data_IF_221850243861
#
_entry.id   IF_221850243861
#
_cell.length_a   1.000
_cell.length_b   1.000
_cell.length_c   1.000
_cell.angle_alpha   90.00
_cell.angle_beta   90.00
_cell.angle_gamma   90.00
#
_symmetry.space_group_name_H-M   'P 1'
#
loop_
_entity.id
_entity.type
_entity.pdbx_description
1 polymer ?
#
# COMPACT_ATOMS: atom_id res chain seq x y z
N UNK A 1 -2.21 -23.57 -59.00
CA UNK A 1 -3.63 -22.85 -58.73
C UNK A 1 -2.99 -22.15 -57.31
N UNK A 2 -2.09 -21.88 -56.77
CA UNK A 2 -1.64 -21.06 -55.88
C UNK A 2 -0.96 -19.69 -55.83
N UNK A 3 -0.13 -19.10 -57.15
CA UNK A 3 0.08 -18.00 -56.78
C UNK A 3 -1.28 -16.37 -57.10
N UNK A 4 -2.15 -16.83 -57.64
CA UNK A 4 -3.44 -15.54 -57.70
C UNK A 4 -4.04 -15.56 -56.22
N UNK A 5 -4.02 -16.26 -55.46
CA UNK A 5 -4.00 -15.97 -54.18
C UNK A 5 -3.89 -15.37 -53.25
N UNK A 6 -2.11 -15.69 -53.57
CA UNK A 6 -1.41 -14.89 -52.49
C UNK A 6 -0.84 -13.20 -53.25
N UNK A 7 -1.23 -13.01 -54.43
CA UNK A 7 -1.58 -11.74 -55.12
C UNK A 7 -2.63 -11.06 -54.67
N UNK A 8 -3.85 -11.72 -54.58
CA UNK A 8 -5.07 -11.49 -54.31
C UNK A 8 -4.86 -10.84 -52.57
N UNK A 9 -4.47 -11.75 -51.58
CA UNK A 9 -4.27 -11.77 -50.47
C UNK A 9 -3.15 -10.31 -50.23
N UNK A 10 -2.02 -10.14 -50.94
CA UNK A 10 -1.25 -9.00 -51.08
C UNK A 10 -1.55 -8.09 -51.21
N UNK A 11 -2.87 -7.64 -52.02
CA UNK A 11 -3.47 -6.84 -52.74
C UNK A 11 -4.61 -5.96 -51.49
N UNK A 12 -5.04 -7.64 -51.10
CA UNK A 12 -5.71 -6.98 -49.64
C UNK A 12 -5.35 -6.15 -48.39
N UNK A 13 -3.99 -6.51 -47.88
CA UNK A 13 -3.24 -6.19 -47.27
C UNK A 13 -3.16 -4.89 -47.41
N UNK A 14 -2.38 -4.34 -48.91
CA UNK A 14 -2.36 -3.08 -49.02
C UNK A 14 -3.39 -2.03 -49.29
N UNK A 15 -4.47 -2.74 -49.80
CA UNK A 15 -5.61 -2.21 -49.46
C UNK A 15 -6.28 -1.55 -48.23
N UNK A 16 -5.97 -2.30 -47.22
CA UNK A 16 -6.44 -2.25 -45.91
C UNK A 16 -5.14 -1.04 -45.29
N UNK A 17 -3.53 -0.97 -45.48
CA UNK A 17 -2.85 -0.22 -45.30
C UNK A 17 -3.51 1.22 -45.62
N UNK A 18 -3.82 1.32 -46.44
CA UNK A 18 -4.14 2.48 -47.08
C UNK A 18 -5.41 2.93 -47.29
N UNK A 19 -6.50 2.12 -46.42
CA UNK A 19 -7.83 2.89 -45.77
C UNK A 19 -7.46 3.72 -44.44
N UNK A 20 -5.96 3.09 -43.59
CA UNK A 20 -6.17 3.41 -42.11
C UNK A 20 -4.94 4.95 -42.29
N UNK A 21 -5.04 5.49 -43.89
CA UNK A 21 -4.23 6.77 -44.11
C UNK A 21 -5.10 7.77 -44.19
N UNK A 22 -5.99 7.43 -43.22
CA UNK A 22 -7.34 8.49 -43.34
C UNK A 22 -6.82 9.68 -41.85
N UNK A 23 -6.91 10.95 -42.44
CA UNK A 23 -6.25 12.25 -41.40
C UNK A 23 -6.63 12.06 -40.01
N UNK A 24 -5.77 11.73 -39.51
CA UNK A 24 -5.26 12.23 -37.68
C UNK A 24 -5.03 13.58 -38.37
N UNK A 25 -5.83 14.21 -37.60
CA UNK A 25 -5.77 15.44 -37.12
C UNK A 25 -5.11 15.78 -36.19
N UNK A 26 -3.74 17.00 -36.07
CA UNK A 26 -3.04 17.36 -35.11
C UNK A 26 -4.17 16.64 -34.02
N UNK A 27 -4.76 17.17 -33.28
CA UNK A 27 -6.01 16.97 -32.27
C UNK A 27 -5.99 15.57 -31.77
N UNK A 28 -5.75 14.65 -33.02
CA UNK A 28 -6.16 13.03 -32.48
C UNK A 28 -4.44 13.06 -31.78
N UNK A 29 -3.42 13.61 -32.56
CA UNK A 29 -2.41 12.44 -31.84
C UNK A 29 -2.05 13.36 -30.72
N UNK A 30 -2.36 14.71 -30.31
CA UNK A 30 -2.19 15.17 -29.06
C UNK A 30 -2.58 14.52 -28.21
N UNK A 31 -4.34 14.25 -28.25
CA UNK A 31 -5.58 13.76 -27.38
C UNK A 31 -4.96 11.68 -27.17
N UNK A 32 -4.07 11.09 -28.11
CA UNK A 32 -3.10 9.85 -27.73
C UNK A 32 -2.43 10.31 -27.11
N UNK A 33 -1.46 11.23 -27.20
CA UNK A 33 -0.44 11.64 -26.07
C UNK A 33 -0.81 11.45 -24.63
N UNK A 34 -1.81 12.27 -25.02
CA UNK A 34 -2.57 12.75 -23.38
C UNK A 34 -2.90 11.78 -22.77
N UNK A 35 -3.55 10.64 -23.45
CA UNK A 35 -4.14 9.02 -22.81
C UNK A 35 -3.12 8.46 -22.50
N UNK A 36 -1.60 8.09 -23.04
CA UNK A 36 -0.63 7.76 -23.48
C UNK A 36 0.16 8.30 -21.75
N UNK A 37 0.74 9.38 -21.60
CA UNK A 37 0.71 9.75 -20.55
C UNK A 37 0.65 9.44 -19.35
N UNK A 38 -1.56 9.47 -19.25
CA UNK A 38 -1.96 9.41 -17.79
C UNK A 38 -2.22 7.80 -17.66
N UNK A 39 -1.68 7.14 -18.40
CA UNK A 39 -1.81 5.64 -18.51
C UNK A 39 -0.32 5.32 -17.48
N UNK A 40 0.95 6.22 -18.47
CA UNK A 40 1.71 4.89 -18.50
C UNK A 40 3.05 5.97 -18.37
N UNK A 41 2.95 7.17 -17.45
CA UNK A 41 3.93 8.42 -17.18
C UNK A 41 4.56 7.63 -15.72
N UNK A 42 5.65 8.10 -15.06
CA UNK A 42 5.88 7.69 -13.65
C UNK A 42 6.74 9.09 -12.84
N UNK A 43 6.58 9.07 -11.69
CA UNK A 43 7.05 10.13 -10.75
C UNK A 43 8.47 9.65 -10.97
N UNK A 44 9.14 10.95 -10.75
CA UNK A 44 10.89 10.76 -10.32
C UNK A 44 11.11 11.89 -9.30
N UNK A 45 12.27 11.84 -8.59
CA UNK A 45 12.37 12.64 -7.14
C UNK A 45 12.93 13.97 -8.28
N UNK A 46 13.77 14.02 -9.53
CA UNK A 46 14.50 15.34 -10.00
C UNK A 46 13.25 16.04 -10.41
N UNK A 47 13.72 17.28 -10.14
CA UNK A 47 12.46 18.40 -11.24
C UNK A 47 12.65 18.44 -12.43
N UNK A 48 11.90 18.56 -13.00
CA UNK A 48 11.35 18.77 -14.75
C UNK A 48 10.68 17.51 -15.15
N UNK A 49 10.86 16.99 -16.65
CA UNK A 49 9.72 15.95 -17.21
C UNK A 49 10.40 15.75 -18.73
N UNK A 50 10.95 14.18 -18.26
CA UNK A 50 12.10 13.58 -19.15
C UNK A 50 11.56 12.42 -20.07
N UNK A 51 11.86 11.84 -21.01
CA UNK A 51 11.13 10.91 -21.56
C UNK A 51 11.18 9.63 -20.94
N UNK A 52 10.00 8.53 -20.96
CA UNK A 52 10.43 7.28 -19.76
C UNK A 52 10.60 5.75 -20.90
N UNK A 53 12.52 6.17 -20.70
CA UNK A 53 12.61 4.98 -21.80
C UNK A 53 12.87 3.48 -21.26
N UNK A 54 12.62 3.89 -19.86
CA UNK A 54 12.06 2.29 -19.20
C UNK A 54 10.62 1.13 -19.62
N UNK A 55 9.53 2.53 -19.85
CA UNK A 55 8.46 2.14 -20.64
C UNK A 55 7.89 1.82 -21.88
N UNK A 56 9.45 2.66 -22.55
CA UNK A 56 9.82 2.55 -23.95
C UNK A 56 7.96 4.04 -24.62
N UNK A 57 8.15 4.82 -23.63
CA UNK A 57 6.73 5.97 -24.05
C UNK A 57 6.93 6.74 -22.74
N UNK A 58 6.24 7.71 -22.83
CA UNK A 58 5.45 8.57 -22.19
C UNK A 58 6.80 9.34 -21.41
N UNK A 59 6.86 9.87 -19.97
CA UNK A 59 7.55 10.61 -19.56
C UNK A 59 7.78 10.27 -17.91
N UNK A 60 8.75 10.66 -17.31
CA UNK A 60 9.14 10.90 -16.03
C UNK A 60 8.90 12.58 -15.96
N UNK A 61 7.78 12.83 -14.76
CA UNK A 61 7.45 13.65 -14.14
C UNK A 61 8.37 14.34 -12.68
N UNK A 62 8.56 15.35 -12.68
CA UNK A 62 9.03 15.88 -10.92
C UNK A 62 8.48 16.42 -10.56
N UNK A 63 8.77 17.01 -9.14
CA UNK A 63 7.84 17.59 -8.16
C UNK A 63 7.58 18.99 -8.57
N UNK A 64 8.52 19.43 -9.40
CA UNK A 64 7.89 21.00 -10.09
C UNK A 64 6.79 20.84 -11.01
N UNK A 65 6.74 19.62 -11.89
CA UNK A 65 5.48 19.25 -12.51
C UNK A 65 4.17 19.15 -12.13
N UNK A 66 4.27 18.31 -10.60
CA UNK A 66 3.24 17.66 -9.63
C UNK A 66 2.72 19.38 -8.97
N UNK A 67 3.48 19.71 -8.43
CA UNK A 67 2.98 21.35 -8.05
C UNK A 67 2.38 22.32 -9.06
N UNK A 68 2.85 22.77 -10.11
CA UNK A 68 1.92 23.30 -11.30
C UNK A 68 0.90 22.70 -11.86
N UNK A 69 0.43 21.63 -12.08
CA UNK A 69 -0.33 20.85 -11.81
C UNK A 69 -1.60 21.27 -11.11
N UNK A 70 -1.23 20.47 -10.04
CA UNK A 70 -1.97 21.04 -8.57
C UNK A 70 -2.50 21.97 -8.25
N UNK A 71 -1.61 23.00 -8.38
CA UNK A 71 -1.84 24.70 -8.00
C UNK A 71 -2.99 25.09 -9.17
N UNK A 72 -3.05 24.50 -10.49
CA UNK A 72 -3.78 25.39 -11.87
C UNK A 72 -5.17 24.72 -11.54
N UNK A 73 -4.92 23.42 -10.95
CA UNK A 73 -6.63 23.09 -10.91
C UNK A 73 -7.10 22.94 -9.71
N UNK A 74 -6.45 23.64 -8.63
CA UNK A 74 -6.56 23.61 -7.37
C UNK A 74 -7.10 22.31 -6.83
N UNK A 75 -6.25 21.44 -6.83
CA UNK A 75 -6.13 19.83 -5.80
C UNK A 75 -4.70 20.21 -5.31
N UNK A 76 -5.31 19.17 -4.38
CA UNK A 76 -3.76 19.59 -2.93
C UNK A 76 -3.20 17.74 -3.00
N UNK A 77 -3.75 17.14 -3.78
CA UNK A 77 -3.03 15.62 -3.59
C UNK A 77 -3.11 14.54 -5.02
N UNK A 78 -2.70 14.14 -5.54
CA UNK A 78 -2.12 12.73 -6.62
C UNK A 78 -2.44 12.06 -6.37
N UNK A 79 -3.46 10.77 -6.39
CA UNK A 79 -3.02 9.48 -5.88
C UNK A 79 -3.54 8.77 -7.18
N UNK A 80 -2.37 7.88 -7.61
CA UNK A 80 -2.17 6.85 -9.15
C UNK A 80 -1.58 5.76 -8.74
N UNK A 81 -1.49 4.89 -9.47
CA UNK A 81 -1.19 3.23 -9.11
C UNK A 81 0.21 3.16 -10.25
N UNK A 82 0.17 2.00 -10.96
CA UNK A 82 0.86 1.48 -12.19
C UNK A 82 2.29 0.74 -11.86
N UNK A 83 2.92 1.68 -10.70
CA UNK A 83 4.73 1.30 -10.15
C UNK A 83 3.99 0.10 -8.70
N UNK A 84 4.53 -1.07 -8.58
CA UNK A 84 4.68 -1.54 -7.07
C UNK A 84 5.57 -0.77 -6.32
N UNK A 85 5.04 -1.12 -5.20
CA UNK A 85 5.42 -0.74 -4.09
C UNK A 85 5.74 -1.56 -2.85
N UNK A 86 6.69 -1.69 -2.37
CA UNK A 86 6.94 -2.63 -0.97
C UNK A 86 5.95 -2.99 0.08
N UNK A 87 5.58 -1.84 0.39
CA UNK A 87 4.57 -1.56 1.55
C UNK A 87 3.12 -1.61 0.59
N UNK A 88 2.93 -1.56 -0.13
CA UNK A 88 1.67 -1.46 -0.96
C UNK A 88 1.57 -0.06 -1.70
N UNK A 89 1.78 1.08 -0.96
CA UNK A 89 1.88 2.58 -1.18
C UNK A 89 3.32 3.31 -1.12
N UNK A 90 3.01 4.69 -1.61
CA UNK A 90 4.50 5.40 -0.96
C UNK A 90 3.87 6.97 -1.53
N UNK A 91 4.53 7.75 -0.73
CA UNK A 91 5.15 9.38 -1.17
C UNK A 91 5.40 9.75 -1.80
N UNK A 92 5.80 10.53 -2.37
CA UNK A 92 6.68 11.32 -3.13
C UNK A 92 6.10 12.49 -3.54
N UNK A 93 7.16 13.58 -3.90
CA UNK A 93 6.93 15.29 -4.34
C UNK A 93 6.62 15.56 -3.36
N UNK A 94 6.96 15.48 -1.93
CA UNK A 94 6.55 16.42 -0.70
C UNK A 94 5.53 16.08 -0.22
N UNK A 95 5.05 14.48 -0.35
CA UNK A 95 3.71 13.76 0.23
C UNK A 95 2.66 14.64 -0.71
N UNK A 96 2.65 14.96 -1.98
CA UNK A 96 1.88 15.19 -3.17
C UNK A 96 1.11 14.58 -4.14
N UNK A 97 1.96 13.30 -4.11
CA UNK A 97 1.87 12.02 -4.93
C UNK A 97 1.91 11.22 -4.46
N UNK A 98 0.63 9.91 -4.15
CA UNK A 98 0.59 8.83 -3.41
C UNK A 98 0.78 8.10 -4.66
N UNK A 99 1.65 7.03 -4.89
CA UNK A 99 1.38 5.71 -5.08
C UNK A 99 1.06 4.19 -4.48
N UNK A 100 -0.10 3.92 -4.80
CA UNK A 100 -1.08 3.39 -4.64
C UNK A 100 -0.91 1.72 -5.58
N UNK A 101 -0.96 0.21 -4.61
CA UNK A 101 -0.92 -0.65 -5.43
C UNK A 101 -1.43 -2.25 -4.53
N UNK A 102 -2.35 -2.34 -4.83
CA UNK A 102 -3.30 -3.48 -4.36
C UNK A 102 -3.35 -5.06 -5.01
N UNK A 103 -1.93 -4.82 -5.64
CA UNK A 103 -1.41 -6.81 -5.72
C UNK A 103 -0.38 -7.30 -4.91
N UNK A 104 -0.98 -7.92 -3.73
CA UNK A 104 0.44 -8.44 -2.86
C UNK A 104 0.93 -9.84 -3.31
N UNK A 105 2.15 -9.69 -3.00
CA UNK A 105 3.07 -10.74 -3.84
C UNK A 105 2.92 -10.93 -5.53
N UNK A 106 3.30 -9.58 -6.07
CA UNK A 106 3.06 -9.47 -7.29
C UNK A 106 4.12 -10.07 -8.07
N UNK A 107 6.16 -10.28 -7.59
CA UNK A 107 6.88 -11.02 -8.35
C UNK A 107 6.84 -12.30 -7.71
N UNK A 108 6.52 -12.65 -6.55
CA UNK A 108 6.95 -13.57 -5.64
C UNK A 108 6.31 -13.52 -4.52
N UNK A 109 6.19 -14.54 -3.52
CA UNK A 109 5.19 -14.62 -1.97
C UNK A 109 6.50 -13.74 -1.06
N UNK A 110 5.50 -12.66 -0.49
CA UNK A 110 6.75 -12.12 0.42
C UNK A 110 7.19 -10.71 -0.46
N UNK A 111 7.15 -11.19 -1.74
CA UNK A 111 7.68 -9.65 -2.07
C UNK A 111 6.97 -8.35 -1.55
N UNK A 112 5.82 -8.23 -1.95
CA UNK A 112 5.36 -6.90 -1.69
C UNK A 112 3.63 -6.98 -0.87
N UNK A 113 3.59 -6.39 -0.19
CA UNK A 113 1.88 -5.68 0.48
C UNK A 113 1.31 -5.61 -0.58
N UNK A 114 -0.34 -5.47 -0.30
CA UNK A 114 -1.27 -4.83 -1.09
C UNK A 114 -1.49 -4.00 -0.02
N UNK A 115 -1.83 -2.49 -0.71
CA UNK A 115 -3.19 -1.71 0.15
C UNK A 115 -4.45 -0.86 -1.12
N UNK A 116 -4.69 -0.27 -0.28
CA UNK A 116 -6.15 0.30 -0.61
C UNK A 116 -6.06 1.59 0.48
N UNK A 117 -6.50 2.81 -0.18
CA UNK A 117 -6.81 3.84 0.93
C UNK A 117 -8.66 3.91 1.09
N UNK A 118 -8.60 4.18 2.21
CA UNK A 118 -10.33 4.64 2.64
C UNK A 118 -10.17 5.80 2.86
N UNK A 119 -11.04 7.19 2.16
CA UNK A 119 -10.70 8.37 1.94
C UNK A 119 -11.95 9.06 3.01
N UNK A 120 -12.42 9.31 3.95
CA UNK A 120 -12.96 10.10 4.74
C UNK A 120 -13.57 11.49 4.21
N UNK A 121 -14.92 12.16 4.77
CA UNK A 121 -15.24 13.48 4.02
C UNK A 121 -14.28 14.41 4.39
N UNK A 122 -13.67 14.12 5.32
CA UNK A 122 -12.09 15.42 5.76
C UNK A 122 -10.85 15.05 4.18
N UNK A 123 -11.01 14.20 3.22
CA UNK A 123 -10.11 13.82 2.25
C UNK A 123 -9.17 13.49 3.03
N UNK A 124 -8.24 13.23 4.07
CA UNK A 124 -7.57 12.34 4.62
C UNK A 124 -6.94 10.76 4.11
N UNK A 125 -6.05 10.31 3.57
CA UNK A 125 -5.84 9.32 3.13
C UNK A 125 -5.56 8.06 4.17
N UNK A 126 -6.44 7.29 4.37
CA UNK A 126 -6.14 6.12 5.43
C UNK A 126 -5.67 5.15 4.38
N UNK A 127 -4.56 4.79 4.93
CA UNK A 127 -3.73 3.35 4.23
C UNK A 127 -3.87 2.15 5.15
N UNK A 128 -4.61 0.85 4.16
CA UNK A 128 -4.93 -0.58 4.99
C UNK A 128 -4.09 -1.21 4.03
N UNK A 129 -3.39 -1.84 4.54
CA UNK A 129 -2.44 -2.73 3.91
C UNK A 129 -2.67 -4.00 4.65
N UNK A 130 -2.60 -4.95 3.30
CA UNK A 130 -2.60 -6.52 3.38
C UNK A 130 -1.69 -7.44 2.61
N UNK A 131 -1.85 -8.80 2.98
CA UNK A 131 -0.72 -9.01 2.20
C UNK A 131 -1.53 -10.67 2.11
N UNK A 132 -1.93 -11.27 0.79
CA UNK A 132 -2.88 -12.62 0.34
C UNK A 132 -1.84 -13.45 0.62
N UNK A 133 -2.41 -14.58 1.54
CA UNK A 133 -2.20 -16.13 1.69
C UNK A 133 -2.89 -17.08 1.29
N UNK A 134 -2.11 -18.17 0.92
CA UNK A 134 -3.35 -19.15 0.44
C UNK A 134 -4.36 -19.86 1.17
N UNK A 135 -4.68 -19.01 2.46
CA UNK A 135 -5.87 -19.22 3.20
C UNK A 135 -6.62 -18.32 2.90
N UNK A 136 -6.58 -17.12 2.50
CA UNK A 136 -7.81 -16.57 1.94
C UNK A 136 -8.64 -16.92 1.15
N UNK A 137 -8.53 -17.81 0.14
CA UNK A 137 -9.20 -18.03 -0.84
C UNK A 137 -10.26 -18.56 -0.59
N UNK A 138 -10.80 -18.93 0.84
CA UNK A 138 -11.94 -19.87 1.20
C UNK A 138 -12.66 -19.49 2.55
N UNK A 139 -12.35 -17.64 3.21
CA UNK A 139 -12.88 -17.24 4.11
C UNK A 139 -13.68 -16.29 3.78
N UNK A 140 -14.88 -16.55 4.70
CA UNK A 140 -16.28 -16.10 4.43
C UNK A 140 -15.93 -14.27 5.10
N UNK A 141 -16.95 -13.54 5.10
CA UNK A 141 -16.56 -12.20 5.30
C UNK A 141 -16.48 -11.97 7.10
N UNK A 142 -17.03 -12.50 7.68
CA UNK A 142 -16.80 -13.32 8.90
C UNK A 142 -15.78 -13.21 9.17
N UNK A 143 -15.10 -14.81 8.62
CA UNK A 143 -13.54 -14.84 8.83
C UNK A 143 -12.01 -13.93 8.50
N UNK A 144 -12.46 -12.93 7.48
CA UNK A 144 -11.41 -12.16 7.30
C UNK A 144 -11.42 -10.50 8.24
N UNK A 145 -12.80 -10.38 8.78
CA UNK A 145 -12.56 -9.46 9.74
C UNK A 145 -11.79 -9.81 11.04
N UNK A 146 -11.88 -11.60 11.33
CA UNK A 146 -11.33 -11.83 12.59
C UNK A 146 -9.98 -12.20 12.46
N UNK A 147 -9.53 -12.63 11.25
CA UNK A 147 -7.95 -12.39 10.62
C UNK A 147 -7.33 -10.88 10.59
N UNK A 148 -7.75 -9.91 10.14
CA UNK A 148 -7.62 -8.56 10.03
C UNK A 148 -7.18 -8.35 11.37
N UNK A 149 -7.71 -8.45 12.78
CA UNK A 149 -8.24 -7.86 13.88
C UNK A 149 -6.84 -8.89 14.63
N UNK A 150 -6.53 -10.27 14.09
CA UNK A 150 -5.20 -10.50 14.19
C UNK A 150 -3.56 -10.27 14.01
N UNK A 151 -4.00 -9.77 12.63
CA UNK A 151 -2.95 -9.34 12.11
C UNK A 151 -2.30 -7.25 12.70
N UNK A 152 -3.47 -6.89 12.28
CA UNK A 152 -3.65 -5.68 13.60
C UNK A 152 -3.03 -5.52 14.73
N UNK A 153 -3.29 -6.63 15.25
CA UNK A 153 -2.74 -7.18 16.68
C UNK A 153 -1.14 -7.07 16.95
N UNK A 154 -0.74 -8.75 15.67
CA UNK A 154 0.55 -8.75 15.68
C UNK A 154 1.30 -7.61 15.22
N UNK A 155 0.48 -6.35 14.71
CA UNK A 155 1.49 -5.40 13.83
C UNK A 155 1.78 -4.52 15.17
N UNK A 156 0.66 -4.19 16.06
CA UNK A 156 0.52 -3.85 17.73
C UNK A 156 1.84 -4.43 18.72
N UNK A 157 1.59 -5.50 18.36
CA UNK A 157 2.68 -6.10 19.50
C UNK A 157 4.27 -5.98 18.77
N UNK A 158 4.77 -5.89 17.63
CA UNK A 158 5.49 -6.38 16.84
C UNK A 158 6.31 -4.44 17.02
N UNK A 159 5.25 -3.31 17.07
CA UNK A 159 5.86 -2.07 17.31
C UNK A 159 5.94 -1.94 19.03
N UNK A 160 4.93 -2.53 19.76
CA UNK A 160 5.35 -2.27 21.55
C UNK A 160 6.43 -3.12 21.60
N UNK A 161 7.00 -3.71 20.91
CA UNK A 161 8.51 -4.50 20.71
C UNK A 161 9.71 -3.70 20.51
N UNK A 162 8.96 -3.01 19.23
CA UNK A 162 10.29 -2.13 18.68
C UNK A 162 10.56 -1.02 19.69
N UNK A 163 9.49 -0.48 19.97
CA UNK A 163 9.41 0.47 21.34
C UNK A 163 10.07 0.44 23.08
N UNK A 164 10.13 -1.08 23.43
CA UNK A 164 9.59 -1.12 24.61
C UNK A 164 10.69 -0.72 25.55
N UNK A 165 12.18 -0.17 25.06
CA UNK A 165 13.10 0.62 25.83
C UNK A 165 12.52 1.57 26.35
N UNK A 166 11.69 2.41 25.22
CA UNK A 166 11.29 3.78 25.49
C UNK A 166 9.58 3.55 26.04
N UNK A 167 8.98 2.68 26.35
CA UNK A 167 8.04 1.92 27.05
C UNK A 167 8.39 2.21 28.56
N UNK A 168 9.68 1.09 28.96
CA UNK A 168 9.88 0.84 29.41
C UNK A 168 10.47 2.00 30.62
N UNK A 169 11.08 3.20 30.11
CA UNK A 169 11.41 4.47 30.55
C UNK A 169 10.55 5.31 30.94
N UNK A 170 9.23 5.97 29.92
CA UNK A 170 7.84 5.66 30.49
C UNK A 170 7.16 4.95 31.48
N UNK A 171 7.27 3.58 31.81
CA UNK A 171 6.34 2.57 32.80
C UNK A 171 7.44 3.04 34.50
N UNK A 172 8.78 3.67 33.67
CA UNK A 172 9.29 3.43 35.67
C UNK A 172 9.57 5.42 35.87
N UNK A 173 9.17 6.11 34.71
CA UNK A 173 9.11 7.61 35.44
C UNK A 173 7.68 7.81 35.80
N UNK A 174 6.75 6.87 35.43
CA UNK A 174 5.31 7.20 36.61
C UNK A 174 5.22 6.12 37.28
N UNK A 175 5.82 5.31 37.43
CA UNK A 175 6.20 4.36 38.34
C UNK A 175 6.86 3.58 39.20
N UNK A 176 7.80 3.81 39.81
CA UNK A 176 8.74 3.07 40.64
C UNK A 176 8.96 1.15 41.36
N UNK A 177 7.36 1.54 41.05
CA UNK A 177 7.33 0.17 42.21
C UNK A 177 6.60 -1.11 41.40
N UNK A 178 7.09 -0.79 40.27
CA UNK A 178 7.06 -1.62 38.77
C UNK A 178 5.74 -2.54 38.54
N UNK A 179 4.56 -1.31 38.92
CA UNK A 179 2.95 -1.99 38.94
C UNK A 179 1.68 -1.01 38.34
N UNK A 180 1.97 -0.68 36.79
CA UNK A 180 0.86 -0.02 36.16
C UNK A 180 0.21 -0.66 35.05
N UNK A 181 -0.68 0.23 34.78
CA UNK A 181 -2.14 -0.09 34.13
C UNK A 181 -1.53 0.20 32.64
N UNK A 182 -1.59 -0.66 31.49
CA UNK A 182 -0.88 -0.24 30.60
C UNK A 182 -1.75 1.04 29.69
N UNK A 183 -2.97 0.50 29.38
CA UNK A 183 -4.02 2.19 29.43
C UNK A 183 -3.50 3.73 29.66
N UNK A 184 -3.12 3.75 30.68
CA UNK A 184 -2.33 5.26 31.33
C UNK A 184 -1.44 6.02 30.83
N UNK A 185 -0.58 5.04 30.43
CA UNK A 185 0.99 4.91 29.85
C UNK A 185 1.10 4.95 28.45
N UNK A 186 0.13 4.22 27.79
CA UNK A 186 0.16 4.52 25.71
C UNK A 186 -0.88 5.13 25.81
N UNK A 187 -1.87 5.88 26.39
CA UNK A 187 -2.56 6.67 26.12
C UNK A 187 -3.06 6.83 24.08
N UNK A 188 -3.06 5.59 23.93
CA UNK A 188 -3.39 5.59 22.80
C UNK A 188 -4.73 5.43 21.97
N UNK A 189 -5.96 5.56 22.87
CA UNK A 189 -7.14 6.11 22.34
C UNK A 189 -8.18 4.56 21.82
N UNK A 190 -7.58 3.48 22.33
CA UNK A 190 -7.98 1.85 21.90
C UNK A 190 -9.40 1.94 22.68
N UNK A 191 -9.78 0.95 22.18
CA UNK A 191 -10.81 -0.05 22.81
C UNK A 191 -10.09 -1.02 24.07
N UNK A 192 -9.19 -0.57 25.00
CA UNK A 192 -8.89 -1.65 25.83
C UNK A 192 -9.60 -2.77 26.61
N UNK A 193 -10.72 -2.32 26.74
CA UNK A 193 -11.60 -3.23 27.31
C UNK A 193 -11.46 -4.63 26.63
N UNK A 194 -11.54 -4.26 24.93
CA UNK A 194 -11.58 -5.66 24.15
C UNK A 194 -10.37 -6.22 23.71
N UNK A 195 -9.25 -5.02 23.88
CA UNK A 195 -7.62 -5.54 23.41
C UNK A 195 -7.01 -6.17 24.68
N UNK A 196 -7.47 -5.96 25.79
CA UNK A 196 -6.75 -6.50 27.05
C UNK A 196 -6.35 -8.02 27.37
N UNK A 197 -7.32 -8.46 27.31
CA UNK A 197 -7.64 -9.92 26.95
C UNK A 197 -6.23 -10.67 26.09
N UNK A 198 -6.53 -9.91 25.09
CA UNK A 198 -5.59 -10.27 23.80
C UNK A 198 -4.17 -10.08 23.75
N UNK A 199 -4.16 -8.82 24.64
CA UNK A 199 -2.56 -8.67 24.71
C UNK A 199 -1.71 -8.68 25.99
N UNK A 200 -2.52 -9.26 26.73
CA UNK A 200 -2.48 -9.56 28.17
C UNK A 200 -2.71 -10.90 28.73
N UNK A 201 -1.44 -11.58 29.44
CA UNK A 201 -1.93 -13.26 29.55
C UNK A 201 -2.11 -13.63 30.94
N UNK A 202 -1.53 -12.32 32.15
CA UNK A 202 -1.72 -12.42 33.06
C UNK A 202 -2.30 -10.96 33.95
N UNK A 203 -3.04 -11.33 34.65
CA UNK A 203 -3.37 -10.02 35.54
C UNK A 203 -3.85 -10.80 36.88
N UNK A 204 -3.34 -10.15 37.47
CA UNK A 204 -3.64 -10.54 39.25
C UNK A 204 -4.30 -9.13 40.00
N UNK A 205 -5.38 -8.93 40.13
CA UNK A 205 -5.70 -7.96 40.76
C UNK A 205 -6.36 -6.45 39.81
N UNK A 206 -6.33 -6.60 38.45
CA UNK A 206 -5.83 -5.55 37.76
C UNK A 206 -5.05 -4.81 37.37
N UNK A 207 -3.58 -5.51 38.06
CA UNK A 207 -2.43 -4.83 37.87
C UNK A 207 -1.59 -5.99 37.38
N UNK A 208 -0.80 -5.58 36.28
CA UNK A 208 0.44 -6.27 35.23
C UNK A 208 1.43 -5.96 35.65
N UNK A 209 2.54 -6.85 35.43
CA UNK A 209 4.12 -6.95 35.58
C UNK A 209 4.73 -6.45 34.15
N UNK A 210 4.90 -4.90 34.26
CA UNK A 210 5.15 -4.53 32.60
C UNK A 210 6.60 -5.45 32.27
N UNK A 211 7.62 -6.11 33.20
CA UNK A 211 8.91 -6.91 32.80
C UNK A 211 8.10 -8.09 32.64
N UNK A 212 7.79 -8.57 33.22
CA UNK A 212 7.22 -10.03 32.52
C UNK A 212 6.48 -9.90 31.38
N UNK A 213 5.30 -8.80 30.91
CA UNK A 213 4.42 -8.80 30.01
C UNK A 213 5.86 -8.60 28.70
N UNK A 214 6.67 -7.71 28.77
CA UNK A 214 7.52 -7.30 28.00
C UNK A 214 8.25 -8.98 27.48
N UNK A 215 9.14 -9.41 28.71
CA UNK A 215 9.23 -10.54 28.40
C UNK A 215 8.72 -11.86 27.59
N UNK A 216 7.02 -11.68 27.96
CA UNK A 216 6.00 -12.55 27.33
C UNK A 216 5.97 -12.11 25.71
N UNK A 217 6.19 -10.55 25.36
CA UNK A 217 6.18 -10.29 24.19
C UNK A 217 7.49 -10.49 23.20
N UNK A 218 8.47 -10.99 23.51
CA UNK A 218 9.87 -11.62 23.24
C UNK A 218 9.87 -12.92 23.35
N UNK A 219 8.96 -13.69 23.60
CA UNK A 219 8.75 -15.39 23.89
C UNK A 219 7.49 -15.95 22.68
N UNK A 220 7.10 -15.27 22.21
CA UNK A 220 6.13 -15.75 21.06
C UNK A 220 6.20 -16.08 19.77
N UNK A 221 7.57 -16.79 19.85
CA UNK A 221 7.14 -17.83 18.55
C UNK A 221 6.39 -18.33 18.34
N UNK A 222 6.17 -18.99 17.15
CA UNK A 222 4.66 -19.15 16.77
C UNK A 222 4.48 -20.85 17.39
N UNK A 223 3.44 -20.75 18.29
CA UNK A 223 2.48 -21.76 18.44
C UNK A 223 1.97 -22.75 17.19
N UNK A 224 3.06 -23.48 16.84
CA UNK A 224 2.64 -24.30 16.31
C UNK A 224 1.70 -25.55 17.42
N UNK A 225 0.31 -25.37 17.12
CA UNK A 225 -0.27 -26.24 17.67
C UNK A 225 -0.78 -26.81 15.49
N UNK A 226 -0.25 -28.46 15.66
CA UNK A 226 -0.20 -29.47 15.89
C UNK A 226 -1.48 -30.44 15.68
N UNK A 227 -2.19 -30.52 14.70
CA UNK A 227 -2.74 -31.77 14.40
C UNK A 227 -3.79 -31.68 15.58
N UNK A 228 -5.84 -31.43 14.82
CA UNK A 228 -6.40 -32.66 14.97
C UNK A 228 -6.61 -32.12 13.84
#
# INVERSE_FOLDING_TARGET
>A
MNENREREFRCELKKSDSYLESKTTDTDLDEWKQIVDVLWSDPMPKNGCIPNEVRGGCCYWGPDVTEEVLRRNNLQLLIRSHECKQDGYEFCHNRRVITIFSASNYYEVGSNRGAFIRMGPDLVPHFIQYQASTTCRELTLRQSVGWTERSALQALREQLFVHRSDLISAFQEFDPSNKSTTERVLNLGLPWRVLRPQLVSSTQHGMMDYQQWIKELSITEPKLEASL
#
